data_IF_502054085165
#
_entry.id   IF_502054085165
#
_cell.length_a   1.000
_cell.length_b   1.000
_cell.length_c   1.000
_cell.angle_alpha   90.00
_cell.angle_beta   90.00
_cell.angle_gamma   90.00
#
_symmetry.space_group_name_H-M   'P 1'
#
loop_
_entity.id
_entity.type
_entity.pdbx_description
1 polymer ?
#
# COMPACT_ATOMS: atom_id res chain seq x y z
N UNK A 1 -21.62 21.08 4.76
CA UNK A 1 -22.50 19.94 5.28
C UNK A 1 -23.00 20.56 6.79
N UNK A 2 -24.51 20.46 6.26
CA UNK A 2 -25.67 20.65 7.43
C UNK A 2 -26.05 19.31 8.05
N UNK A 3 -25.84 19.11 9.06
CA UNK A 3 -26.62 17.60 9.37
C UNK A 3 -28.39 17.95 9.78
N UNK A 4 -28.87 17.36 9.14
CA UNK A 4 -30.87 17.16 9.40
C UNK A 4 -30.95 16.19 10.90
N UNK A 5 -32.17 16.79 11.34
CA UNK A 5 -32.20 15.94 12.48
C UNK A 5 -32.19 14.56 12.00
N UNK A 6 -31.12 13.34 13.08
CA UNK A 6 -31.30 12.36 12.78
C UNK A 6 -30.06 11.09 13.33
N UNK A 7 -30.15 10.24 12.77
CA UNK A 7 -28.99 9.09 13.20
C UNK A 7 -28.24 9.27 12.04
N UNK A 8 -26.95 8.94 11.92
CA UNK A 8 -25.95 8.70 10.46
C UNK A 8 -24.64 7.66 10.91
N UNK A 9 -24.61 7.28 9.69
CA UNK A 9 -23.07 6.90 10.05
C UNK A 9 -22.52 7.39 8.74
N UNK A 10 -21.12 8.04 9.40
CA UNK A 10 -20.13 8.15 8.70
C UNK A 10 -18.95 7.53 8.62
N UNK A 11 -18.61 7.59 7.28
CA UNK A 11 -17.27 6.81 6.52
C UNK A 11 -16.35 7.86 5.63
N UNK A 12 -15.23 7.16 6.14
CA UNK A 12 -14.01 8.40 5.36
C UNK A 12 -13.28 7.38 5.03
N UNK A 13 -12.27 7.96 4.14
CA UNK A 13 -10.76 7.58 3.20
C UNK A 13 -10.22 8.41 2.73
N UNK A 14 -8.73 8.33 3.12
CA UNK A 14 -7.72 8.69 2.78
C UNK A 14 -6.86 7.91 1.78
N UNK A 15 -6.24 8.45 0.83
CA UNK A 15 -6.28 9.83 0.50
C UNK A 15 -7.71 10.27 -0.31
N UNK A 16 -8.12 11.48 -0.94
CA UNK A 16 -9.49 11.90 -1.12
C UNK A 16 -9.55 11.32 -2.92
N UNK A 17 -10.54 10.37 -2.87
CA UNK A 17 -10.95 10.09 -4.31
C UNK A 17 -11.42 10.75 -5.04
N UNK A 18 -11.15 11.44 -6.06
CA UNK A 18 -11.84 12.16 -7.35
C UNK A 18 -12.98 11.83 -7.45
N UNK A 19 -13.65 10.72 -7.64
CA UNK A 19 -14.88 10.14 -7.84
C UNK A 19 -15.29 8.93 -6.75
N UNK A 20 -16.38 8.67 -6.61
CA UNK A 20 -16.98 8.13 -5.44
C UNK A 20 -17.79 7.36 -6.80
N UNK A 21 -17.57 5.79 -7.15
CA UNK A 21 -18.14 4.74 -8.18
C UNK A 21 -19.25 4.55 -7.27
N UNK A 22 -19.10 3.45 -6.27
CA UNK A 22 -19.79 2.75 -5.56
C UNK A 22 -19.48 2.47 -4.14
N UNK A 23 -20.18 2.83 -3.16
CA UNK A 23 -19.81 2.31 -1.93
C UNK A 23 -19.28 0.86 -1.57
N UNK A 24 -19.93 0.16 -1.88
CA UNK A 24 -19.76 -1.50 -1.66
C UNK A 24 -18.54 -1.84 -2.85
N UNK A 25 -17.97 -1.34 -3.62
CA UNK A 25 -17.43 -1.98 -4.81
C UNK A 25 -16.34 -0.45 -5.57
N UNK A 26 -15.64 -0.34 -4.81
CA UNK A 26 -15.02 1.35 -5.46
C UNK A 26 -13.63 0.53 -5.96
N UNK A 27 -13.52 1.17 -7.27
CA UNK A 27 -12.64 0.39 -7.98
C UNK A 27 -10.87 1.31 -7.36
N UNK A 28 -10.02 0.37 -7.09
CA UNK A 28 -8.81 1.44 -6.78
C UNK A 28 -7.50 0.59 -7.27
N UNK A 29 -6.70 0.92 -7.40
CA UNK A 29 -5.35 0.40 -7.74
C UNK A 29 -4.02 1.68 -7.12
N UNK A 30 -3.29 0.35 -6.79
CA UNK A 30 -1.90 1.05 -6.81
C UNK A 30 -1.07 1.59 -7.15
N UNK A 31 0.11 2.63 -7.09
CA UNK A 31 0.66 3.37 -8.39
C UNK A 31 2.18 2.62 -8.63
N UNK A 32 2.11 1.94 -9.87
CA UNK A 32 3.34 1.00 -9.89
C UNK A 32 4.60 1.41 -9.98
N UNK A 33 4.81 2.11 -10.02
CA UNK A 33 6.38 3.42 -9.35
C UNK A 33 5.85 4.25 -8.54
N UNK A 34 6.22 3.60 -6.85
CA UNK A 34 5.37 4.19 -5.78
C UNK A 34 6.78 5.05 -5.13
N UNK A 35 7.96 4.83 -6.00
CA UNK A 35 9.06 6.40 -5.75
C UNK A 35 9.11 7.22 -7.02
N UNK A 36 7.71 7.94 -7.15
CA UNK A 36 7.47 8.68 -8.06
C UNK A 36 7.38 9.51 -6.81
N UNK A 37 7.98 10.99 -6.59
CA UNK A 37 7.86 11.88 -5.50
C UNK A 37 6.36 12.69 -5.60
N UNK A 38 5.97 13.24 -4.64
CA UNK A 38 4.60 14.13 -4.44
C UNK A 38 5.43 15.43 -4.97
N UNK A 39 4.31 16.01 -4.59
CA UNK A 39 4.55 17.76 -5.93
C UNK A 39 3.94 18.33 -5.02
N UNK A 40 3.50 19.78 -5.33
CA UNK A 40 2.65 20.35 -4.01
C UNK A 40 1.34 20.59 -4.73
N UNK A 41 0.44 19.88 -5.43
CA UNK A 41 -0.62 19.34 -5.65
C UNK A 41 -1.11 18.31 -6.08
N UNK A 42 -0.07 17.06 -6.13
CA UNK A 42 -0.03 15.84 -5.80
C UNK A 42 0.58 14.90 -4.98
N UNK A 43 0.00 13.97 -4.63
CA UNK A 43 0.52 12.33 -3.90
C UNK A 43 1.75 12.32 -4.92
N UNK A 44 2.50 11.74 -3.77
CA UNK A 44 3.62 10.74 -4.71
C UNK A 44 3.18 9.17 -4.72
N UNK A 45 3.93 8.67 -5.11
CA UNK A 45 3.17 7.43 -5.46
C UNK A 45 3.21 6.12 -4.49
N UNK A 46 4.09 6.66 -3.48
CA UNK A 46 3.80 5.61 -2.16
C UNK A 46 2.22 6.11 -1.71
N UNK A 47 2.09 7.74 -1.16
CA UNK A 47 1.19 7.95 -0.48
C UNK A 47 0.04 7.68 -1.00
N UNK A 48 0.02 8.03 -2.31
CA UNK A 48 -1.33 7.70 -3.20
C UNK A 48 -1.67 6.45 -3.23
N UNK A 49 -1.36 5.21 -2.69
CA UNK A 49 -1.34 4.16 -2.65
C UNK A 49 -1.57 3.17 -1.36
N UNK A 50 -1.46 4.20 -0.29
CA UNK A 50 -1.81 3.81 1.07
C UNK A 50 -3.04 4.55 1.33
N UNK A 51 -4.15 3.61 1.67
CA UNK A 51 -5.28 3.81 2.10
C UNK A 51 -5.63 3.77 3.34
N UNK A 52 -6.10 4.63 4.06
CA UNK A 52 -6.78 4.77 5.18
C UNK A 52 -8.13 4.71 5.13
N UNK A 53 -8.72 4.33 6.23
CA UNK A 53 -10.14 4.18 6.57
C UNK A 53 -10.50 4.27 7.90
N UNK A 54 -11.76 5.51 8.10
CA UNK A 54 -12.31 5.15 8.99
C UNK A 54 -13.77 5.11 8.91
N UNK A 55 -14.23 4.78 10.10
CA UNK A 55 -16.34 4.84 10.17
C UNK A 55 -16.60 4.92 11.61
N UNK A 56 -17.76 6.04 11.95
CA UNK A 56 -18.44 6.02 13.27
C UNK A 56 -19.49 5.68 12.58
N UNK A 57 -20.60 5.18 13.23
CA UNK A 57 -21.73 4.36 12.96
C UNK A 57 -22.65 5.39 13.86
N UNK A 58 -24.20 5.03 13.74
CA UNK A 58 -25.27 5.94 14.88
C UNK A 58 -24.76 7.26 15.25
N UNK A 59 -24.13 7.91 14.58
CA UNK A 59 -23.70 9.52 15.05
C UNK A 59 -24.99 10.12 14.96
N UNK A 60 -25.26 11.09 16.07
CA UNK A 60 -26.58 11.74 16.27
C UNK A 60 -26.23 12.89 15.83
N UNK A 61 -27.17 13.39 15.22
CA UNK A 61 -26.73 15.10 14.80
C UNK A 61 -26.94 16.02 15.92
N UNK A 62 -25.63 16.80 15.94
CA UNK A 62 -25.31 17.44 16.71
C UNK A 62 -24.32 18.48 16.52
N UNK A 63 -23.89 19.95 17.71
CA UNK A 63 -23.25 20.90 17.48
C UNK A 63 -21.36 20.12 17.74
N UNK A 64 -21.41 19.08 18.46
CA UNK A 64 -20.33 18.59 18.81
C UNK A 64 -19.47 17.88 17.84
N UNK A 65 -17.82 18.05 17.53
CA UNK A 65 -16.99 17.40 16.39
C UNK A 65 -17.19 15.63 16.47
N UNK A 66 -17.39 15.02 15.15
CA UNK A 66 -17.67 13.55 15.00
C UNK A 66 -15.81 13.49 14.99
N UNK A 67 -15.59 11.99 16.18
CA UNK A 67 -14.44 11.80 16.12
C UNK A 67 -13.87 10.38 15.20
N UNK A 68 -13.08 10.52 14.20
CA UNK A 68 -12.55 9.47 13.65
C UNK A 68 -11.59 9.22 13.68
N UNK A 69 -10.94 7.70 13.67
CA UNK A 69 -9.90 7.18 14.13
C UNK A 69 -9.51 6.16 12.82
N UNK A 70 -8.58 6.89 12.32
CA UNK A 70 -8.02 6.44 10.89
C UNK A 70 -7.44 4.69 10.85
N UNK A 71 -7.56 4.05 10.38
CA UNK A 71 -6.48 3.01 10.44
C UNK A 71 -5.92 2.54 8.92
N UNK A 72 -5.03 1.89 8.58
CA UNK A 72 -4.39 1.50 7.11
C UNK A 72 -5.40 0.60 7.18
N UNK A 73 -5.55 -0.06 5.79
CA UNK A 73 -6.34 -1.24 4.90
C UNK A 73 -5.17 -1.35 3.62
N UNK A 74 -4.66 -0.97 3.52
CA UNK A 74 -3.60 -1.89 3.00
C UNK A 74 -2.35 -2.75 2.94
N UNK A 75 -1.46 -3.40 2.41
CA UNK A 75 -0.43 -4.33 3.67
C UNK A 75 1.03 -3.31 3.11
N UNK A 76 1.87 -3.11 3.96
CA UNK A 76 3.30 -2.33 3.82
C UNK A 76 4.21 -3.18 4.09
N UNK A 77 4.98 -3.11 3.02
CA UNK A 77 6.36 -4.30 2.89
C UNK A 77 7.72 -3.25 3.33
N UNK A 78 8.16 -3.62 4.38
CA UNK A 78 9.67 -2.70 4.61
C UNK A 78 10.45 -3.52 4.17
N UNK A 79 11.89 -3.38 2.91
CA UNK A 79 12.40 -3.82 2.39
C UNK A 79 13.54 -3.31 3.03
N UNK A 80 14.94 -4.24 3.65
CA UNK A 80 16.21 -3.54 4.17
C UNK A 80 17.14 -4.11 3.75
N UNK A 81 18.07 -3.56 3.18
CA UNK A 81 19.41 -3.98 2.44
C UNK A 81 20.22 -4.37 3.98
N UNK A 82 20.96 -5.52 4.07
CA UNK A 82 21.57 -5.90 5.14
C UNK A 82 23.07 -6.46 4.83
N UNK A 83 24.01 -5.64 5.34
CA UNK A 83 25.68 -5.79 4.76
C UNK A 83 25.48 -7.66 5.66
N UNK A 84 26.18 -8.18 4.73
CA UNK A 84 26.63 -10.05 4.86
C UNK A 84 27.76 -10.05 5.83
N UNK A 85 27.89 -10.98 6.53
CA UNK A 85 29.57 -11.52 7.47
C UNK A 85 30.50 -11.01 6.67
N UNK A 86 29.79 -11.82 5.40
CA UNK A 86 31.59 -12.07 4.24
C UNK A 86 31.37 -11.18 3.18
N UNK A 87 30.78 -10.11 3.48
CA UNK A 87 30.27 -8.66 2.32
C UNK A 87 31.79 -7.53 2.43
N UNK A 88 32.76 -8.02 1.59
CA UNK A 88 33.51 -6.87 1.99
C UNK A 88 33.36 -5.08 1.63
N UNK A 89 32.56 -5.14 1.14
CA UNK A 89 32.31 -3.49 -0.03
C UNK A 89 30.98 -3.25 1.17
N UNK A 90 30.90 -1.93 0.36
CA UNK A 90 29.80 -0.73 0.97
C UNK A 90 28.50 -1.38 0.07
N UNK A 91 27.71 -1.35 0.90
CA UNK A 91 26.17 -1.16 0.46
C UNK A 91 25.77 -0.53 -0.52
N UNK A 92 24.99 -0.87 -1.29
CA UNK A 92 24.84 0.00 -2.42
C UNK A 92 23.56 1.08 -2.15
N UNK A 93 23.71 2.98 -2.02
CA UNK A 93 22.92 3.78 -1.98
C UNK A 93 21.70 4.21 -3.09
N UNK A 94 21.79 3.59 -4.08
CA UNK A 94 21.01 3.26 -4.97
C UNK A 94 20.50 2.44 -6.10
N UNK A 95 20.23 1.38 -4.73
CA UNK A 95 19.80 0.33 -5.23
C UNK A 95 17.89 0.58 -6.26
N UNK A 96 17.40 0.06 -7.23
CA UNK A 96 15.85 -0.14 -7.33
C UNK A 96 15.34 -1.13 -6.76
N UNK A 97 14.92 -1.15 -5.75
CA UNK A 97 13.76 -2.75 -5.65
C UNK A 97 12.42 -2.43 -5.91
N UNK A 98 11.77 -3.77 -6.48
CA UNK A 98 10.68 -4.20 -7.27
C UNK A 98 10.16 -5.62 -6.55
N UNK A 99 8.82 -5.29 -6.35
CA UNK A 99 8.32 -6.48 -5.69
C UNK A 99 7.02 -6.89 -6.90
N UNK A 100 7.67 -7.93 -7.15
CA UNK A 100 6.89 -8.92 -8.19
C UNK A 100 5.72 -9.60 -7.87
N UNK A 101 4.63 -10.33 -8.52
CA UNK A 101 4.14 -11.20 -8.77
C UNK A 101 2.80 -10.49 -7.89
N UNK A 102 2.52 -9.35 -7.83
CA UNK A 102 1.35 -8.77 -7.53
C UNK A 102 0.02 -8.26 -7.92
N UNK A 103 -1.21 -8.88 -7.50
CA UNK A 103 -2.34 -8.00 -7.81
C UNK A 103 -2.17 -6.00 -7.29
N UNK A 104 -2.12 -5.31 -8.48
CA UNK A 104 -1.95 -4.47 -8.06
C UNK A 104 -3.37 -3.17 -8.58
N UNK A 105 -4.82 -3.89 -8.84
CA UNK A 105 -5.64 -3.44 -8.86
C UNK A 105 -6.40 -4.40 -7.68
N UNK A 106 -7.22 -3.55 -7.18
CA UNK A 106 -8.33 -3.80 -6.52
C UNK A 106 -9.94 -2.95 -5.84
N UNK A 107 -10.55 -3.93 -5.46
CA UNK A 107 -12.05 -3.24 -5.16
C UNK A 107 -12.32 -3.12 -3.80
N UNK A 108 -12.52 -1.53 -3.43
CA UNK A 108 -12.76 -1.62 -1.93
C UNK A 108 -14.13 -1.42 -1.22
N UNK A 109 -15.13 -1.82 -0.28
CA UNK A 109 -15.81 -1.95 0.25
C UNK A 109 -15.87 -0.66 1.12
N UNK A 110 -16.10 0.54 0.82
CA UNK A 110 -16.16 1.91 1.80
C UNK A 110 -17.52 2.12 2.86
N UNK A 111 -17.68 1.10 3.08
CA UNK A 111 -18.81 0.88 4.93
C UNK A 111 -18.00 0.30 5.35
N UNK A 112 -16.96 -1.01 4.81
CA UNK A 112 -16.84 -1.98 5.95
C UNK A 112 -15.12 -1.53 5.84
N UNK A 113 -14.40 -1.20 4.95
CA UNK A 113 -12.87 -0.60 5.18
C UNK A 113 -12.33 -1.53 4.32
N UNK A 114 -12.74 -2.82 3.67
CA UNK A 114 -12.38 -4.12 3.13
C UNK A 114 -11.67 -4.28 1.44
N UNK A 115 -11.02 -4.39 1.27
CA UNK A 115 -9.98 -4.14 0.02
C UNK A 115 -9.77 -5.72 -0.06
N UNK A 116 -10.08 -5.90 -1.76
CA UNK A 116 -10.19 -7.42 -2.16
C UNK A 116 -9.86 -7.01 -3.33
N UNK A 117 -8.85 -7.87 -3.46
CA UNK A 117 -7.70 -7.65 -5.08
C UNK A 117 -8.10 -8.11 -6.22
N UNK A 118 -8.26 -7.64 -7.42
CA UNK A 118 -8.94 -8.08 -8.58
C UNK A 118 -8.50 -9.31 -9.12
N UNK A 119 -8.58 -10.58 -9.05
CA UNK A 119 -7.68 -11.51 -10.00
C UNK A 119 -8.18 -12.00 -11.68
N UNK A 120 -8.70 -10.80 -12.29
CA UNK A 120 -9.05 -11.24 -13.83
C UNK A 120 -7.65 -10.35 -14.55
N UNK A 121 -7.31 -9.67 -13.78
CA UNK A 121 -6.05 -8.98 -14.13
C UNK A 121 -4.82 -9.54 -14.07
N UNK A 122 -4.15 -8.93 -14.84
CA UNK A 122 -2.65 -9.87 -14.90
C UNK A 122 -1.78 -8.77 -13.61
N UNK A 123 -1.08 -9.76 -12.87
CA UNK A 123 -0.07 -9.63 -12.29
C UNK A 123 1.19 -8.76 -12.28
N UNK A 124 1.59 -7.48 -11.66
CA UNK A 124 2.73 -6.77 -11.88
C UNK A 124 3.70 -6.72 -10.92
N UNK A 125 4.86 -5.98 -11.63
CA UNK A 125 5.45 -5.22 -10.31
C UNK A 125 5.46 -3.95 -9.79
N UNK A 126 5.78 -3.79 -8.90
CA UNK A 126 5.42 -2.60 -8.20
C UNK A 126 7.32 -1.97 -8.04
N UNK A 127 7.78 -0.86 -8.30
CA UNK A 127 8.72 -0.28 -7.67
C UNK A 127 8.64 0.54 -6.45
N UNK A 128 9.75 0.00 -5.37
CA UNK A 128 9.45 0.38 -4.11
C UNK A 128 10.11 2.05 -3.84
N UNK A 129 9.46 2.72 -3.01
CA UNK A 129 9.32 3.84 -2.37
C UNK A 129 11.00 3.56 -1.80
N UNK A 130 12.22 4.40 -1.86
CA UNK A 130 12.79 3.99 -1.30
C UNK A 130 12.98 5.44 0.02
N UNK A 131 13.23 5.09 0.76
CA UNK A 131 12.90 5.74 2.32
C UNK A 131 14.31 6.10 2.93
N UNK A 132 15.38 5.45 2.78
CA UNK A 132 16.58 5.84 2.74
C UNK A 132 17.85 4.85 2.19
N UNK A 133 19.09 5.30 2.07
CA UNK A 133 20.24 4.35 1.30
C UNK A 133 19.71 2.96 0.96
N UNK A 134 19.24 2.67 1.96
CA UNK A 134 19.30 0.67 2.70
C UNK A 134 17.89 0.39 2.74
N UNK A 135 17.05 1.55 2.62
CA UNK A 135 15.61 1.02 3.39
C UNK A 135 14.33 1.25 2.17
N UNK A 136 13.67 0.42 2.04
CA UNK A 136 12.82 0.69 1.17
C UNK A 136 11.11 0.58 1.33
N UNK A 137 10.47 0.74 1.25
CA UNK A 137 8.65 0.51 1.34
C UNK A 137 8.18 0.62 0.04
N UNK A 138 6.90 -0.42 0.09
CA UNK A 138 5.93 -0.31 -0.77
C UNK A 138 4.51 -0.62 -0.12
N UNK A 139 3.32 -0.12 -0.46
CA UNK A 139 2.02 -0.20 -0.32
C UNK A 139 1.73 -1.71 -0.94
N UNK A 140 1.23 -2.22 -0.99
CA UNK A 140 0.72 -3.57 -1.93
C UNK A 140 -0.97 -3.89 -0.83
N UNK A 141 -1.93 -4.25 -2.33
CA UNK A 141 -2.93 -5.14 -2.34
C UNK A 141 -3.12 -6.20 -1.46
N UNK A 142 -3.83 -5.85 -0.13
CA UNK A 142 -3.94 -7.60 0.69
C UNK A 142 -3.91 -8.51 -0.29
N UNK A 143 -3.46 -9.44 -0.39
CA UNK A 143 -3.29 -10.74 -1.12
C UNK A 143 -2.33 -12.17 -0.36
N UNK A 144 -2.70 -13.36 -0.86
CA UNK A 144 -2.19 -14.72 -0.35
C UNK A 144 -1.27 -15.14 -1.58
N UNK A 145 -0.13 -14.78 -1.64
CA UNK A 145 0.96 -15.42 -2.63
C UNK A 145 1.04 -16.92 -2.32
N UNK A 146 0.40 -18.01 -2.36
CA UNK A 146 0.36 -19.53 -1.89
C UNK A 146 1.51 -20.40 -2.69
N UNK A 147 1.80 -20.15 -4.02
CA UNK A 147 2.78 -20.53 -4.88
C UNK A 147 4.43 -19.54 -4.89
N UNK A 148 5.29 -20.39 -4.74
CA UNK A 148 7.03 -19.52 -4.90
C UNK A 148 6.92 -19.38 -5.56
N UNK A 149 7.15 -18.17 -6.32
CA UNK A 149 7.32 -17.10 -7.52
C UNK A 149 8.10 -15.93 -7.14
N UNK A 150 8.76 -15.15 -7.98
CA UNK A 150 9.27 -14.06 -7.67
C UNK A 150 8.63 -12.84 -7.04
N UNK A 151 9.58 -12.71 -6.37
CA UNK A 151 8.51 -11.75 -4.95
C UNK A 151 9.50 -10.50 -5.10
N UNK A 152 11.03 -10.41 -4.88
CA UNK A 152 11.75 -9.06 -4.78
C UNK A 152 12.78 -9.16 -5.85
N UNK A 153 13.19 -8.52 -6.47
CA UNK A 153 13.88 -8.02 -7.24
C UNK A 153 14.83 -6.73 -6.40
N UNK A 154 16.46 -6.74 -6.49
CA UNK A 154 17.45 -5.59 -6.32
C UNK A 154 18.29 -5.16 -7.33
N UNK A 155 17.80 -4.20 -8.28
CA UNK A 155 19.04 -3.98 -9.55
C UNK A 155 19.68 -2.73 -8.69
N UNK A 156 21.08 -3.12 -8.65
CA UNK A 156 22.16 -2.56 -8.59
C UNK A 156 22.90 -2.20 -9.71
N UNK A 157 23.60 -0.96 -10.27
CA UNK A 157 24.23 -0.85 -11.34
C UNK A 157 24.09 -1.82 -12.57
N UNK A 158 22.52 -2.21 -12.81
CA UNK A 158 22.54 -2.84 -14.19
C UNK A 158 22.59 -4.53 -13.92
N UNK A 159 22.72 -4.72 -12.98
CA UNK A 159 23.02 -6.39 -12.50
C UNK A 159 21.67 -6.27 -11.54
N UNK A 160 20.79 -7.60 -11.59
CA UNK A 160 19.31 -7.70 -10.67
C UNK A 160 19.65 -9.27 -10.06
N UNK A 161 19.29 -9.09 -8.98
CA UNK A 161 19.14 -9.79 -7.92
C UNK A 161 18.04 -10.78 -7.85
N UNK A 162 17.40 -11.91 -7.52
CA UNK A 162 16.14 -12.18 -7.69
C UNK A 162 15.80 -12.83 -5.99
N UNK A 163 15.22 -12.98 -5.89
CA UNK A 163 14.45 -13.84 -4.65
C UNK A 163 13.00 -14.18 -5.03
N UNK A 164 12.66 -15.45 -4.61
CA UNK A 164 11.23 -16.09 -4.73
C UNK A 164 10.96 -16.91 -3.05
N UNK A 165 9.48 -16.30 -3.05
CA UNK A 165 8.90 -16.44 -2.15
C UNK A 165 7.50 -16.81 -2.12
N UNK A 166 6.98 -17.63 -1.25
CA UNK A 166 5.58 -17.16 -0.53
C UNK A 166 4.97 -16.21 0.26
N UNK A 167 4.33 -15.41 0.18
CA UNK A 167 4.18 -14.17 0.81
C UNK A 167 2.61 -14.02 1.12
N UNK A 168 2.15 -13.37 2.10
CA UNK A 168 1.07 -13.27 2.29
C UNK A 168 0.63 -11.69 2.66
N UNK A 169 0.67 -11.08 1.98
CA UNK A 169 0.04 -9.25 2.16
C UNK A 169 -1.29 -9.02 3.03
N UNK A 170 -1.29 -9.29 4.21
CA UNK A 170 -2.39 -8.87 5.49
C UNK A 170 -3.13 -7.72 5.33
N UNK A 171 -4.27 -6.62 5.44
CA UNK A 171 -4.65 -5.87 5.36
C UNK A 171 -4.04 -5.06 6.71
N UNK A 172 -3.60 -4.03 6.90
CA UNK A 172 -3.47 -3.00 7.90
C UNK A 172 -1.74 -3.64 8.53
N UNK A 173 -1.25 -4.46 8.18
CA UNK A 173 -0.09 -5.04 8.41
C UNK A 173 1.17 -4.85 8.22
N UNK A 174 2.19 -4.29 8.36
CA UNK A 174 3.27 -4.08 8.09
C UNK A 174 4.17 -5.31 8.05
N UNK A 175 4.92 -5.66 7.10
CA UNK A 175 5.98 -6.92 6.94
C UNK A 175 7.38 -6.36 6.40
N UNK A 176 8.01 -6.75 7.50
CA UNK A 176 9.71 -6.43 7.42
C UNK A 176 10.16 -7.98 6.56
N UNK A 177 11.20 -7.16 5.77
CA UNK A 177 11.69 -8.24 4.90
C UNK A 177 13.52 -7.56 4.90
N UNK A 178 14.13 -8.62 5.71
CA UNK A 178 15.95 -8.19 5.64
C UNK A 178 16.60 -9.17 4.14
N UNK A 179 17.04 -8.56 3.82
CA UNK A 179 18.36 -8.97 2.39
C UNK A 179 19.53 -9.01 2.71
N UNK A 180 20.22 -10.23 3.13
CA UNK A 180 21.46 -10.02 3.45
C UNK A 180 22.41 -10.11 1.85
#
# INVERSE_FOLDING_TARGET
LYWDDGTFNVYAIYPRMDKVLSLDSQPFSVALDQNTPKTATSLGGYEASDLLFASQKSVTASDSPVSLLFHHIMSKLRIRLIKGEDFEGELPTKAKVYIHSTFTSATVDLRQGIVTYNPNVARQSIIAHQDDETSYSAIVVPQNITTRMPFLEVEVNGVSYFYESRFNYKPGVENLVNLI
#
